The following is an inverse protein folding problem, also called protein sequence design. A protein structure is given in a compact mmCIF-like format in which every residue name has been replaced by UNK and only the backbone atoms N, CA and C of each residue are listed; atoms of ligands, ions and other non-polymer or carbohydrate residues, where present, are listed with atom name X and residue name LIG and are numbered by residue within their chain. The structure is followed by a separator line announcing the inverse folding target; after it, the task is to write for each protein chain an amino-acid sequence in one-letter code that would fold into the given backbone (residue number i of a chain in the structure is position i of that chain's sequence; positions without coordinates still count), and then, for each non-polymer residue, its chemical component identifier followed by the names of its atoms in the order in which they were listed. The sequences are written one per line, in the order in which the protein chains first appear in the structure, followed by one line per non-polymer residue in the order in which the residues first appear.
data_IF_931035785671
#
_entry.id   IF_931035785671
#
_cell.length_a   1.000
_cell.length_b   1.000
_cell.length_c   1.000
_cell.angle_alpha   90.00
_cell.angle_beta   90.00
_cell.angle_gamma   90.00
#
_symmetry.space_group_name_H-M   'P 1'
#
loop_
_entity.id
_entity.type
_entity.pdbx_description
1 polymer ?
#
# COMPACT_ATOMS: atom_id res chain seq x y z
N UNK A 1 7.35 -11.56 9.70
CA UNK A 1 6.46 -10.45 9.17
C UNK A 1 5.97 -11.07 7.56
N UNK A 2 6.91 -12.06 7.55
CA UNK A 2 6.47 -12.19 5.72
C UNK A 2 5.23 -13.09 5.84
N UNK A 3 5.01 -13.79 6.79
CA UNK A 3 3.56 -14.69 6.44
C UNK A 3 1.82 -13.24 6.28
N UNK A 4 2.42 -11.95 7.01
CA UNK A 4 1.34 -11.11 6.90
C UNK A 4 1.32 -10.61 5.17
N UNK A 5 2.27 -10.81 5.01
CA UNK A 5 2.74 -10.23 3.36
C UNK A 5 2.28 -11.13 2.44
N UNK A 6 2.39 -12.23 2.65
CA UNK A 6 1.86 -13.64 1.90
C UNK A 6 0.37 -13.58 2.11
N UNK A 7 0.22 -13.32 2.59
CA UNK A 7 -1.11 -13.17 3.16
C UNK A 7 -2.44 -12.21 1.88
N UNK A 8 -1.48 -10.90 2.36
CA UNK A 8 -1.89 -9.68 1.56
C UNK A 8 -2.01 -9.98 0.04
N UNK A 9 -1.16 -10.43 -0.33
CA UNK A 9 -1.13 -10.38 -1.74
C UNK A 9 -1.67 -11.98 -2.14
N UNK A 10 -2.12 -13.03 -1.31
CA UNK A 10 -3.16 -14.21 -1.50
C UNK A 10 -4.43 -13.76 -1.64
N UNK A 11 -4.65 -13.00 -0.68
CA UNK A 11 -6.20 -12.05 -0.86
C UNK A 11 -7.06 -12.04 -2.06
N UNK A 12 -7.73 -12.11 -3.02
CA UNK A 12 -8.38 -11.65 -4.06
C UNK A 12 -8.86 -9.79 -3.58
N UNK A 13 -8.52 -8.84 -4.09
CA UNK A 13 -9.07 -7.68 -3.64
C UNK A 13 -10.24 -7.45 -3.10
N UNK A 14 -11.08 -8.77 -3.89
CA UNK A 14 -12.64 -8.67 -3.29
C UNK A 14 -12.81 -9.44 -2.20
N UNK A 15 -12.36 -9.86 -1.60
CA UNK A 15 -12.17 -10.44 -0.18
C UNK A 15 -11.93 -9.54 0.87
N UNK A 16 -10.78 -8.95 0.83
CA UNK A 16 -9.86 -7.17 0.94
C UNK A 16 -11.46 -6.37 1.62
N UNK A 17 -11.75 -6.18 0.12
CA UNK A 17 -12.99 -5.07 -0.08
C UNK A 17 -14.56 -6.06 1.59
N UNK A 18 -14.57 -6.87 1.19
CA UNK A 18 -15.63 -7.96 1.61
C UNK A 18 -15.52 -7.86 3.50
N UNK A 19 -14.13 -8.16 3.49
CA UNK A 19 -13.46 -7.92 5.18
C UNK A 19 -13.89 -6.75 5.62
N UNK A 20 -13.26 -5.83 5.12
CA UNK A 20 -13.31 -4.10 5.49
C UNK A 20 -14.74 -3.87 5.31
N UNK A 21 -15.59 -4.08 4.61
CA UNK A 21 -16.94 -3.56 4.51
C UNK A 21 -17.71 -4.42 5.63
N UNK A 22 -17.30 -5.81 6.57
CA UNK A 22 -17.84 -6.78 7.25
C UNK A 22 -17.57 -5.82 8.54
N UNK A 23 -15.80 -5.49 9.20
CA UNK A 23 -15.61 -4.75 9.92
C UNK A 23 -16.31 -3.34 10.39
N UNK A 24 -16.42 -2.80 9.18
CA UNK A 24 -16.71 -1.63 9.34
C UNK A 24 -18.39 -1.53 9.50
N UNK A 25 -19.70 -2.01 9.15
CA UNK A 25 -20.55 -2.21 9.31
C UNK A 25 -20.76 -3.29 11.03
N UNK A 26 -20.02 -4.49 11.21
CA UNK A 26 -20.18 -4.14 12.82
C UNK A 26 -19.58 -3.32 13.53
N UNK A 27 -18.21 -2.74 13.62
CA UNK A 27 -17.27 -1.61 14.63
C UNK A 27 -18.66 -0.39 14.40
N UNK A 28 -19.02 -0.12 13.19
CA UNK A 28 -19.20 1.19 13.20
C UNK A 28 -20.47 1.50 14.44
N UNK A 29 -21.00 1.04 14.87
CA UNK A 29 -21.78 1.25 15.90
C UNK A 29 -21.14 1.51 17.30
N UNK A 30 -20.56 0.94 17.75
CA UNK A 30 -19.47 0.91 18.60
C UNK A 30 -18.52 2.47 18.47
N UNK A 31 -18.22 2.16 17.24
CA UNK A 31 -17.40 4.02 16.58
C UNK A 31 -18.14 4.75 16.71
N UNK A 32 -19.76 5.39 16.50
CA UNK A 32 -20.70 6.17 16.97
C UNK A 32 -20.80 6.18 18.14
N UNK A 33 -21.21 5.21 18.08
CA UNK A 33 -21.22 5.49 19.67
C UNK A 33 -20.16 6.44 21.02
N UNK A 34 -18.97 6.00 21.05
CA UNK A 34 -17.59 6.46 21.36
C UNK A 34 -17.58 7.93 21.01
N UNK A 35 -17.74 8.13 20.08
CA UNK A 35 -18.12 9.57 19.24
C UNK A 35 -19.24 10.66 20.08
N UNK A 36 -20.43 9.88 20.48
CA UNK A 36 -21.49 10.71 20.71
C UNK A 36 -22.00 11.02 19.32
N UNK A 37 -22.25 10.57 18.12
CA UNK A 37 -22.58 10.63 16.98
C UNK A 37 -23.61 10.05 16.60
N UNK A 38 -24.91 10.61 16.36
CA UNK A 38 -26.40 9.79 15.90
C UNK A 38 -26.22 9.37 14.65
N UNK A 39 -25.16 9.21 13.93
CA UNK A 39 -24.99 9.12 12.67
C UNK A 39 -25.55 7.11 12.47
N UNK A 40 -25.98 7.24 11.81
CA UNK A 40 -26.57 6.06 11.46
C UNK A 40 -25.25 5.33 10.46
N UNK A 41 -25.24 4.22 10.09
CA UNK A 41 -24.34 3.23 8.79
C UNK A 41 -25.07 3.67 7.70
N UNK A 42 -26.61 3.78 7.44
CA UNK A 42 -27.40 4.57 6.16
C UNK A 42 -26.35 5.71 5.54
N UNK A 43 -26.10 6.39 6.79
CA UNK A 43 -25.54 7.95 6.55
C UNK A 43 -24.32 8.10 5.91
N UNK A 44 -23.19 6.73 6.10
CA UNK A 44 -22.09 6.89 5.02
C UNK A 44 -22.33 6.10 4.31
N UNK A 45 -21.97 6.54 3.18
CA UNK A 45 -22.00 6.03 1.47
C UNK A 45 -21.01 5.16 1.64
N UNK A 46 -21.74 4.33 0.99
CA UNK A 46 -20.48 2.82 0.75
C UNK A 46 -19.18 3.00 -0.04
N UNK A 47 -19.46 4.10 -1.25
CA UNK A 47 -18.43 4.69 -1.57
C UNK A 47 -17.36 4.88 -0.82
N UNK A 48 -17.72 5.87 0.46
CA UNK A 48 -15.96 6.35 1.29
C UNK A 48 -15.47 4.72 1.95
N UNK A 49 -16.63 4.02 2.30
CA UNK A 49 -15.44 2.79 2.88
C UNK A 49 -14.54 1.96 1.57
N UNK A 50 -15.77 1.83 0.48
CA UNK A 50 -14.48 1.12 -0.49
C UNK A 50 -14.07 2.24 -0.91
N UNK A 51 -13.38 3.86 -0.93
CA UNK A 51 -12.39 4.41 -1.29
C UNK A 51 -11.08 4.63 -0.32
N UNK A 52 -11.85 3.98 1.25
CA UNK A 52 -10.88 3.82 2.30
C UNK A 52 -10.08 2.22 2.26
N UNK A 53 -10.79 1.30 1.97
CA UNK A 53 -10.30 0.26 1.45
C UNK A 53 -9.19 0.22 0.42
N UNK A 54 -9.54 0.75 -0.92
CA UNK A 54 -8.32 1.26 -1.71
C UNK A 54 -7.12 1.54 -1.57
N UNK A 55 -7.35 2.88 -0.22
CA UNK A 55 -6.05 3.75 0.00
C UNK A 55 -5.32 2.43 0.59
N UNK A 56 -6.24 2.07 1.52
CA UNK A 56 -5.40 1.06 2.67
C UNK A 56 -4.64 0.02 1.59
N UNK A 57 -5.46 -0.49 0.48
CA UNK A 57 -4.52 -1.87 -0.30
C UNK A 57 -3.26 -0.71 -0.88
N UNK A 58 -3.66 -0.12 -1.53
CA UNK A 58 -2.44 0.84 -2.68
C UNK A 58 -1.61 1.45 -1.59
N UNK A 59 -1.44 1.63 -0.59
CA UNK A 59 -0.21 2.03 0.75
C UNK A 59 0.38 0.70 0.89
N UNK A 60 -0.10 -0.60 1.38
CA UNK A 60 0.72 -1.49 1.23
C UNK A 60 1.36 -2.34 0.64
N UNK A 61 0.67 -2.28 -1.15
CA UNK A 61 1.36 -2.14 -2.48
C UNK A 61 2.62 -1.35 -2.80
N UNK A 62 2.42 -0.01 -2.52
CA UNK A 62 3.20 1.04 -2.51
C UNK A 62 4.74 0.90 -1.87
N UNK A 63 4.16 0.26 -0.91
CA UNK A 63 5.41 0.56 0.65
C UNK A 63 6.19 -0.99 -0.11
N UNK A 64 5.83 -2.32 -0.37
CA UNK A 64 6.08 -3.36 -0.82
C UNK A 64 6.71 -3.39 -1.86
N UNK A 65 6.64 -2.33 -2.71
CA UNK A 65 7.30 -1.93 -3.94
C UNK A 65 8.36 -1.25 -3.64
N UNK A 66 8.46 -0.26 -3.60
CA UNK A 66 9.68 0.67 -2.69
C UNK A 66 10.83 -0.15 -1.94
N UNK A 67 10.32 -1.12 -0.90
CA UNK A 67 11.04 -1.91 -0.03
C UNK A 67 12.14 -3.22 -0.97
N UNK A 68 10.90 -3.80 -1.75
CA UNK A 68 11.83 -4.17 -2.94
C UNK A 68 12.81 -3.63 -4.24
N UNK A 69 12.17 -2.47 -4.63
CA UNK A 69 12.96 -1.58 -5.33
C UNK A 69 14.44 -1.36 -4.70
N UNK A 70 14.79 -1.16 -3.24
CA UNK A 70 16.02 -0.86 -2.54
C UNK A 70 16.52 -2.36 -2.00
N UNK A 71 15.69 -3.35 -1.99
CA UNK A 71 16.62 -4.76 -1.75
C UNK A 71 17.25 -5.21 -3.44
N UNK A 72 16.11 -4.45 -4.48
CA UNK A 72 17.40 -5.20 -5.77
C UNK A 72 18.63 -4.56 -6.04
N UNK A 73 18.83 -3.93 -5.28
CA UNK A 73 20.10 -3.24 -6.08
C UNK A 73 21.05 -4.35 -5.59
N UNK A 74 21.92 -4.41 -5.71
CA UNK A 74 23.26 -5.28 -5.46
C UNK A 74 24.13 -4.86 -4.41
N UNK A 75 24.26 -5.75 -3.63
CA UNK A 75 25.43 -5.87 -2.71
C UNK A 75 26.90 -5.41 -2.70
N UNK A 76 27.14 -5.98 -3.80
CA UNK A 76 28.47 -5.03 -4.41
C UNK A 76 28.57 -3.83 -4.26
N UNK A 77 27.36 -3.08 -4.37
CA UNK A 77 27.56 -1.52 -4.28
C UNK A 77 27.18 -0.81 -3.10
N UNK A 78 26.91 -2.01 -1.82
CA UNK A 78 27.62 -1.13 -0.31
C UNK A 78 28.42 -1.72 -0.17
N UNK A 79 29.15 -2.84 -0.76
CA UNK A 79 30.62 -3.12 -0.01
C UNK A 79 31.57 -2.37 -0.89
N UNK A 80 31.54 -1.89 -2.05
CA UNK A 80 32.21 -1.01 -2.71
C UNK A 80 32.21 0.14 -2.24
N UNK A 81 30.99 1.11 -2.14
CA UNK A 81 31.24 2.59 -1.38
C UNK A 81 31.65 2.20 0.02
N UNK A 82 31.50 1.04 0.64
CA UNK A 82 32.33 1.09 2.20
C UNK A 82 33.49 0.91 2.06
N UNK A 83 34.15 0.05 1.64
CA UNK A 83 35.60 0.05 1.24
C UNK A 83 35.99 1.33 0.36
N UNK A 84 35.59 2.46 -0.27
CA UNK A 84 36.16 3.45 -0.77
C UNK A 84 35.88 4.81 0.47
N UNK A 85 35.13 4.37 1.83
CA UNK A 85 35.00 5.40 2.67
C UNK A 85 33.80 6.10 2.85
N UNK A 86 33.10 5.79 1.63
CA UNK A 86 32.28 6.54 1.81
C UNK A 86 31.38 6.53 2.61
N UNK A 87 30.69 7.97 2.76
CA UNK A 87 29.67 7.58 4.40
C UNK A 87 28.22 7.07 4.50
N UNK A 88 27.79 6.15 4.79
CA UNK A 88 26.60 6.04 4.92
C UNK A 88 25.49 6.51 3.89
N UNK A 89 25.27 8.31 4.32
CA UNK A 89 24.22 9.06 3.35
C UNK A 89 24.48 9.42 2.23
N UNK A 90 25.65 9.46 1.89
CA UNK A 90 26.31 9.82 0.51
C UNK A 90 26.14 9.19 -0.15
N UNK A 91 26.56 7.67 0.42
CA UNK A 91 26.20 6.26 -0.64
C UNK A 91 24.88 5.56 -0.80
N UNK A 92 23.90 6.43 0.19
CA UNK A 92 22.67 6.11 -0.38
C UNK A 92 21.92 6.87 -1.17
N UNK A 93 22.23 8.44 -0.95
CA UNK A 93 21.50 9.49 -1.86
C UNK A 93 22.33 9.26 -3.47
N UNK A 94 23.94 9.06 -3.61
CA UNK A 94 24.62 9.07 -5.00
C UNK A 94 24.43 7.65 -5.72
N UNK A 95 24.50 6.69 -4.87
CA UNK A 95 24.52 4.95 -5.72
C UNK A 95 23.37 4.90 -5.17
N UNK A 96 22.70 4.60 -4.12
CA UNK A 96 21.89 3.04 -3.92
C UNK A 96 20.43 3.56 -4.36
N UNK A 97 20.07 5.27 -4.20
CA UNK A 97 19.17 5.47 -4.33
C UNK A 97 18.81 5.81 -5.71
N UNK A 98 18.97 6.25 -6.89
CA UNK A 98 19.02 6.49 -7.92
C UNK A 98 19.31 4.92 -8.72
N UNK A 99 19.50 3.76 -8.18
CA UNK A 99 19.92 2.87 -8.72
C UNK A 99 18.19 1.91 -8.59
N UNK A 100 17.93 2.27 -6.80
CA UNK A 100 16.77 1.50 -6.62
C UNK A 100 15.55 2.50 -7.80
N UNK A 101 15.20 3.18 -7.78
CA UNK A 101 14.29 4.28 -8.11
C UNK A 101 13.51 3.55 -9.67
N UNK A 102 15.28 3.42 -10.86
CA UNK A 102 15.18 2.25 -11.53
C UNK A 102 14.37 1.34 -12.25
N UNK A 103 14.57 0.33 -10.86
CA UNK A 103 13.72 -1.05 -10.65
C UNK A 103 12.17 -0.71 -9.95
N UNK A 104 11.94 0.22 -9.22
CA UNK A 104 10.96 1.31 -8.39
C UNK A 104 9.64 1.51 -9.42
N UNK A 105 10.51 2.19 -10.71
CA UNK A 105 9.36 3.29 -11.65
C UNK A 105 8.01 2.35 -12.40
N UNK A 106 9.25 1.16 -12.98
CA UNK A 106 8.22 0.11 -13.84
C UNK A 106 6.93 0.30 -12.32
N UNK A 107 7.01 -0.54 -11.23
CA UNK A 107 6.39 -1.48 -10.35
C UNK A 107 5.43 -0.36 -9.99
N UNK A 108 6.03 1.02 -9.88
CA UNK A 108 4.54 2.02 -9.19
C UNK A 108 4.05 2.28 -10.85
N UNK A 109 4.62 2.28 -11.82
CA UNK A 109 3.39 2.11 -13.28
C UNK A 109 2.16 1.31 -13.27
N UNK A 110 2.81 -0.07 -13.35
CA UNK A 110 1.91 -1.44 -13.27
C UNK A 110 0.99 -0.94 -11.75
N UNK A 111 1.19 -0.42 -10.55
CA UNK A 111 0.56 0.17 -9.56
C UNK A 111 -0.50 0.80 -9.70
N UNK A 112 -0.28 2.05 -10.30
CA UNK A 112 -1.08 3.73 -11.50
C UNK A 112 -2.26 2.88 -12.04
N UNK A 113 -1.73 1.65 -12.95
CA UNK A 113 -3.04 1.12 -13.70
C UNK A 113 -3.50 0.16 -13.01
N UNK A 114 -3.00 -0.69 -12.29
CA UNK A 114 -3.86 -1.50 -11.70
C UNK A 114 -5.21 -0.52 -10.67
N UNK A 115 -4.89 0.42 -9.70
CA UNK A 115 -5.49 1.55 -9.10
C UNK A 115 -6.57 2.29 -10.05
N UNK A 116 -6.52 2.18 -11.65
CA UNK A 116 -7.33 2.99 -12.62
C UNK A 116 -8.59 1.93 -12.75
N UNK A 117 -7.90 0.59 -12.99
CA UNK A 117 -8.95 -0.62 -13.25
C UNK A 117 -9.70 -0.62 -12.44
N UNK A 118 -9.17 -0.59 -11.00
CA UNK A 118 -9.88 -0.97 -9.60
C UNK A 118 -10.85 0.02 -9.22
N UNK A 119 -10.60 1.64 -9.20
CA UNK A 119 -10.98 2.60 -9.18
C UNK A 119 -12.32 2.65 -10.53
N UNK A 120 -12.21 2.72 -11.52
CA UNK A 120 -13.49 2.13 -12.49
C UNK A 120 -14.78 1.00 -12.37
N UNK A 121 -13.93 0.12 -11.52
CA UNK A 121 -14.79 -1.08 -11.26
C UNK A 121 -15.67 -0.76 -10.07
N UNK A 122 -14.93 0.17 -9.20
CA UNK A 122 -15.81 0.70 -8.33
C UNK A 122 -17.01 1.43 -8.28
N UNK A 123 -16.66 2.72 -9.34
CA UNK A 123 -18.31 3.51 -10.35
C UNK A 123 -19.19 2.51 -10.45
N UNK A 124 -19.15 1.49 -10.77
CA UNK A 124 -20.62 0.83 -10.62
C UNK A 124 -21.01 0.42 -9.89
N UNK A 125 -20.66 0.45 -8.28
CA UNK A 125 -21.02 0.30 -7.27
C UNK A 125 -21.64 1.54 -6.66
N UNK A 126 -21.35 2.42 -6.99
CA UNK A 126 -21.66 3.67 -6.07
C UNK A 126 -22.87 4.33 -7.16
#
# INVERSE_FOLDING_TARGET
MDVLMALSKAFPMNLVLLIFYLIWTTQFSSIAAFFHSQKTIKDVSLMYVAVAALVFCSLASISEIIRSGLISVDKGQYEASMSLGIGYGDMMKDIIIPQAVKHILPSLVNEAIALLKESSILSYIG
#
